data_IF_125755537399
#
_entry.id   IF_125755537399
#
_cell.length_a   1.000
_cell.length_b   1.000
_cell.length_c   1.000
_cell.angle_alpha   90.00
_cell.angle_beta   90.00
_cell.angle_gamma   90.00
#
_symmetry.space_group_name_H-M   'P 1'
#
loop_
_entity.id
_entity.type
_entity.pdbx_description
1 polymer ?
#
# COMPACT_ATOMS: atom_id res chain seq x y z
N UNK A 1 2.83 -18.15 -53.82
CA UNK A 1 2.18 -17.89 -52.88
C UNK A 1 3.14 -18.36 -51.69
N UNK A 2 3.58 -17.13 -51.27
CA UNK A 2 4.82 -17.23 -50.14
C UNK A 2 4.43 -18.18 -49.23
N UNK A 3 5.01 -19.44 -48.94
CA UNK A 3 5.06 -20.61 -47.52
C UNK A 3 6.08 -19.58 -46.61
N UNK A 4 5.10 -18.73 -45.84
CA UNK A 4 6.30 -18.80 -44.36
C UNK A 4 7.06 -19.39 -43.96
N UNK A 5 8.54 -19.05 -43.87
CA UNK A 5 9.23 -20.34 -43.03
C UNK A 5 8.59 -20.57 -41.66
N UNK A 6 9.22 -21.47 -41.23
CA UNK A 6 8.79 -21.85 -39.86
C UNK A 6 9.30 -21.24 -38.52
N UNK A 7 10.40 -20.22 -38.92
CA UNK A 7 10.94 -19.34 -38.15
C UNK A 7 10.12 -18.19 -38.03
N UNK A 8 9.86 -17.73 -39.17
CA UNK A 8 8.49 -16.07 -39.12
C UNK A 8 7.31 -16.44 -38.73
N UNK A 9 6.98 -18.10 -38.88
CA UNK A 9 5.63 -18.15 -37.79
C UNK A 9 6.47 -18.58 -36.47
N UNK A 10 7.13 -18.73 -35.95
CA UNK A 10 7.54 -18.60 -34.47
C UNK A 10 7.87 -17.56 -33.94
N UNK A 11 8.39 -16.42 -34.76
CA UNK A 11 8.08 -15.34 -34.35
C UNK A 11 7.24 -14.69 -34.21
N UNK A 12 6.18 -14.63 -35.37
CA UNK A 12 5.06 -14.09 -34.93
C UNK A 12 3.87 -14.80 -33.77
N UNK A 13 3.99 -15.94 -33.31
CA UNK A 13 3.32 -16.72 -32.43
C UNK A 13 4.13 -15.81 -31.04
N UNK A 14 5.54 -15.90 -31.23
CA UNK A 14 6.11 -15.22 -29.64
C UNK A 14 5.72 -13.55 -29.68
N UNK A 15 5.30 -12.70 -30.95
CA UNK A 15 5.11 -11.84 -30.45
C UNK A 15 3.92 -11.52 -30.16
N UNK A 16 2.81 -12.14 -30.77
CA UNK A 16 1.60 -12.25 -30.13
C UNK A 16 1.63 -12.69 -28.32
N UNK A 17 1.94 -14.01 -28.66
CA UNK A 17 2.30 -14.31 -27.20
C UNK A 17 2.74 -12.98 -25.62
N UNK A 18 3.85 -12.51 -26.73
CA UNK A 18 3.98 -11.05 -26.11
C UNK A 18 3.31 -10.24 -25.57
N UNK A 19 1.86 -9.79 -26.63
CA UNK A 19 0.93 -9.03 -26.54
C UNK A 19 -0.28 -9.33 -26.01
N UNK A 20 -0.27 -10.54 -26.01
CA UNK A 20 -1.36 -11.44 -24.98
C UNK A 20 -1.08 -10.88 -23.19
N UNK A 21 0.14 -11.44 -22.87
CA UNK A 21 0.73 -11.11 -21.78
C UNK A 21 0.74 -9.88 -21.15
N UNK A 22 1.60 -8.83 -22.02
CA UNK A 22 1.80 -7.49 -21.76
C UNK A 22 -0.41 -6.95 -21.73
N UNK A 23 -1.22 -6.81 -22.32
CA UNK A 23 -2.73 -7.09 -22.21
C UNK A 23 -3.13 -7.76 -21.20
N UNK A 24 -2.71 -8.96 -20.49
CA UNK A 24 -3.22 -9.49 -19.18
C UNK A 24 -2.75 -8.85 -18.25
N UNK A 25 -1.14 -8.17 -17.82
CA UNK A 25 -0.42 -7.75 -16.87
C UNK A 25 -1.45 -5.83 -16.76
N UNK A 26 -1.82 -5.54 -18.21
CA UNK A 26 -2.70 -4.14 -17.71
C UNK A 26 -4.23 -4.55 -17.00
N UNK A 27 -4.80 -6.00 -17.75
CA UNK A 27 -5.89 -5.98 -16.58
C UNK A 27 -5.74 -6.69 -15.38
N UNK A 28 -4.68 -7.04 -15.36
CA UNK A 28 -4.81 -7.79 -13.57
C UNK A 28 -4.23 -6.32 -13.00
N UNK A 29 -3.42 -5.11 -12.96
CA UNK A 29 -2.85 -4.05 -12.53
C UNK A 29 -4.50 -3.30 -12.40
N UNK A 30 -5.32 -3.02 -13.53
CA UNK A 30 -6.46 -2.52 -13.34
C UNK A 30 -7.72 -3.05 -12.16
N UNK A 31 -7.43 -4.44 -12.44
CA UNK A 31 -8.62 -5.27 -11.64
C UNK A 31 -7.65 -4.91 -9.53
N UNK A 32 -6.42 -5.00 -9.77
CA UNK A 32 -6.02 -4.58 -8.49
C UNK A 32 -6.16 -3.60 -8.09
N UNK A 33 -5.78 -2.15 -8.56
CA UNK A 33 -6.54 -0.95 -8.33
C UNK A 33 -7.92 -0.93 -8.46
N UNK A 34 -8.70 -1.35 -9.15
CA UNK A 34 -10.14 -1.05 -8.64
C UNK A 34 -10.64 -2.06 -7.50
N UNK A 35 -9.77 -3.10 -6.79
CA UNK A 35 -10.35 -3.64 -5.46
C UNK A 35 -9.65 -3.22 -4.32
N UNK A 36 -8.54 -3.17 -4.58
CA UNK A 36 -8.04 -1.96 -3.76
C UNK A 36 -8.96 -0.71 -3.30
N UNK A 37 -9.09 0.15 -4.83
CA UNK A 37 -10.19 1.48 -4.39
C UNK A 37 -11.43 1.03 -3.79
N UNK A 38 -12.21 -0.27 -3.87
CA UNK A 38 -13.39 -0.97 -3.62
C UNK A 38 -13.22 -1.01 -2.19
N UNK A 39 -12.02 -1.88 -2.09
CA UNK A 39 -12.12 -2.01 0.22
C UNK A 39 -12.06 -0.91 0.89
N UNK A 40 -10.87 0.28 0.19
CA UNK A 40 -11.16 1.19 0.80
C UNK A 40 -12.03 2.17 0.78
N UNK A 41 -12.87 2.40 -0.27
CA UNK A 41 -14.20 2.72 0.50
C UNK A 41 -15.21 2.44 1.06
N UNK A 42 -15.13 0.61 0.81
CA UNK A 42 -15.99 0.32 2.00
C UNK A 42 -15.76 -0.20 2.97
N UNK A 43 -13.90 -0.05 3.75
CA UNK A 43 -14.10 0.56 4.56
C UNK A 43 -14.12 1.90 5.26
N UNK A 44 -13.92 3.04 4.82
CA UNK A 44 -14.30 4.25 4.89
C UNK A 44 -15.90 4.32 4.87
N UNK A 45 -16.65 4.01 4.58
CA UNK A 45 -18.22 3.65 4.41
C UNK A 45 -18.84 3.09 5.65
N UNK A 46 -17.79 1.65 6.08
CA UNK A 46 -18.26 1.12 6.99
C UNK A 46 -17.65 1.92 8.58
N UNK A 47 -16.79 2.78 9.12
CA UNK A 47 -16.60 3.44 9.75
C UNK A 47 -17.42 4.81 9.81
N UNK A 48 -17.57 5.78 8.77
CA UNK A 48 -18.76 6.24 8.73
C UNK A 48 -20.40 6.05 9.15
N UNK A 49 -20.78 5.28 8.95
CA UNK A 49 -22.39 4.49 8.48
C UNK A 49 -22.57 3.29 8.90
N UNK A 50 -21.29 2.40 9.63
CA UNK A 50 -21.24 1.24 10.49
C UNK A 50 -22.23 1.54 11.90
N UNK A 51 -23.16 0.79 12.06
CA UNK A 51 -24.40 0.87 13.55
C UNK A 51 -23.89 -0.07 14.55
N UNK A 52 -22.91 -0.80 13.88
CA UNK A 52 -22.75 -1.98 15.03
C UNK A 52 -21.84 -1.61 15.73
N UNK A 53 -21.38 -2.49 17.22
CA UNK A 53 -20.43 -2.14 18.16
C UNK A 53 -19.30 -2.63 17.18
N UNK A 54 -18.83 -3.42 16.50
CA UNK A 54 -17.45 -3.44 16.06
C UNK A 54 -17.14 -2.33 14.79
N UNK A 55 -18.11 -1.51 14.50
CA UNK A 55 -17.60 -0.76 13.10
C UNK A 55 -17.84 0.71 14.21
N UNK A 56 -17.92 0.72 15.54
CA UNK A 56 -17.80 1.78 16.27
C UNK A 56 -16.43 2.11 17.26
N UNK A 57 -16.41 0.56 17.69
CA UNK A 57 -14.94 0.82 18.93
C UNK A 57 -13.88 -0.46 18.17
N UNK A 58 -13.98 -1.60 17.56
CA UNK A 58 -12.86 -2.55 16.98
C UNK A 58 -12.24 -2.15 15.76
N UNK A 59 -13.23 -1.54 14.91
CA UNK A 59 -12.68 -1.07 13.81
C UNK A 59 -11.32 -0.04 13.51
N UNK A 60 -11.35 1.19 14.40
CA UNK A 60 -11.04 2.03 14.56
C UNK A 60 -10.01 2.27 15.28
N UNK A 61 -9.74 1.11 16.30
CA UNK A 61 -9.10 0.86 17.34
C UNK A 61 -8.11 -0.05 16.37
N UNK A 62 -8.08 -1.26 15.57
CA UNK A 62 -7.33 -2.13 15.03
C UNK A 62 -6.68 -1.15 13.75
N UNK A 63 -7.45 -0.61 13.45
CA UNK A 63 -7.24 0.84 12.29
C UNK A 63 -5.71 1.62 12.79
N UNK A 64 -6.22 2.16 13.99
CA UNK A 64 -5.02 2.99 14.58
C UNK A 64 -3.70 2.21 14.73
N UNK A 65 -3.97 0.57 15.12
CA UNK A 65 -2.64 -0.25 15.32
C UNK A 65 -1.79 -0.72 13.85
N UNK A 66 -2.92 -0.77 13.02
CA UNK A 66 -2.21 -1.26 11.76
C UNK A 66 -1.89 -0.75 10.64
N UNK A 67 -2.38 0.64 10.58
CA UNK A 67 -2.48 1.60 9.50
C UNK A 67 -1.10 2.01 9.18
N UNK A 68 -0.73 2.50 10.97
CA UNK A 68 0.71 3.30 10.64
C UNK A 68 1.66 1.97 10.30
N UNK A 69 1.73 0.53 10.41
CA UNK A 69 2.46 -0.55 10.03
C UNK A 69 2.65 -0.61 8.28
N UNK A 70 1.64 -0.28 8.01
CA UNK A 70 1.39 -0.19 6.60
C UNK A 70 1.55 0.68 5.70
N UNK A 71 1.82 1.69 6.01
CA UNK A 71 2.52 3.13 5.45
C UNK A 71 3.68 3.42 5.42
N UNK A 72 4.43 3.33 4.33
CA UNK A 72 5.90 3.03 4.68
C UNK A 72 6.05 5.13 3.89
N UNK A 73 5.48 5.87 3.60
CA UNK A 73 5.59 6.87 3.24
C UNK A 73 5.14 7.94 3.87
N UNK A 74 6.10 8.96 4.93
CA UNK A 74 4.94 10.41 5.89
C UNK A 74 4.20 11.17 4.64
N UNK A 75 4.09 11.08 3.30
CA UNK A 75 3.45 11.88 2.19
C UNK A 75 1.58 11.25 2.62
N UNK A 76 1.58 9.95 2.97
CA UNK A 76 0.94 9.20 2.50
C UNK A 76 0.21 8.92 4.21
N UNK A 77 0.86 8.68 5.30
CA UNK A 77 0.70 9.08 6.64
C UNK A 77 -0.39 10.14 6.96
N UNK A 78 0.39 11.59 5.94
CA UNK A 78 -0.51 12.65 6.22
C UNK A 78 -2.08 12.88 6.03
N UNK A 79 -2.76 11.77 5.20
CA UNK A 79 -3.94 11.33 4.40
C UNK A 79 -5.29 11.15 5.56
N UNK A 80 -4.23 10.12 6.58
CA UNK A 80 -5.15 9.53 7.50
C UNK A 80 -5.16 10.00 8.91
N UNK A 81 -4.28 11.64 8.84
CA UNK A 81 -4.57 12.12 10.10
C UNK A 81 -5.67 12.03 11.00
N UNK A 82 -7.27 12.42 9.95
CA UNK A 82 -8.32 12.44 11.06
C UNK A 82 -9.09 11.18 11.15
N UNK A 83 -8.30 9.57 11.01
CA UNK A 83 -8.31 8.43 10.90
C UNK A 83 -7.95 7.62 12.46
N UNK A 84 -6.54 8.40 12.08
CA UNK A 84 -5.87 8.02 13.43
C UNK A 84 -6.14 8.78 14.38
N UNK A 85 -6.58 10.07 14.49
CA UNK A 85 -6.02 11.13 15.18
C UNK A 85 -4.68 12.09 15.22
N UNK A 86 -4.55 13.17 15.63
CA UNK A 86 -3.16 13.54 15.55
C UNK A 86 -2.55 12.88 16.44
N UNK A 87 -2.56 11.93 17.66
CA UNK A 87 -1.43 11.27 18.09
C UNK A 87 -0.49 10.44 17.29
N UNK A 88 -0.93 10.08 16.10
CA UNK A 88 -0.10 9.43 15.49
C UNK A 88 0.59 10.34 14.24
N UNK A 89 0.50 12.05 14.23
CA UNK A 89 1.09 12.77 13.49
C UNK A 89 1.89 13.47 14.19
N UNK A 90 2.89 12.87 15.04
CA UNK A 90 4.29 12.70 15.94
C UNK A 90 4.94 11.79 15.17
N UNK A 91 6.73 12.69 14.77
CA UNK A 91 7.78 11.99 13.64
C UNK A 91 7.81 10.89 14.31
N UNK A 92 7.95 9.70 13.44
CA UNK A 92 8.29 8.69 13.65
C UNK A 92 9.77 8.97 14.21
N UNK A 93 10.03 8.53 15.23
CA UNK A 93 11.20 8.29 15.94
C UNK A 93 12.49 7.20 14.80
N UNK A 94 12.97 8.54 14.40
CA UNK A 94 14.02 8.31 14.43
C UNK A 94 15.53 8.50 14.67
N UNK A 95 16.20 7.68 15.22
CA UNK A 95 18.03 7.57 16.22
C UNK A 95 17.33 7.19 17.27
N UNK A 96 17.42 6.10 17.92
CA UNK A 96 18.54 5.43 17.68
C UNK A 96 19.72 6.10 18.35
N UNK A 97 19.99 5.53 19.52
CA UNK A 97 21.46 5.02 20.27
C UNK A 97 22.54 6.53 20.30
N UNK A 98 22.66 7.00 21.49
CA UNK A 98 23.35 7.89 22.15
C UNK A 98 23.76 7.31 23.17
N UNK A 99 24.52 7.16 23.73
CA UNK A 99 25.39 6.13 24.72
C UNK A 99 25.35 7.53 25.93
N UNK A 100 24.99 7.08 27.17
CA UNK A 100 25.80 8.51 27.95
C UNK A 100 27.45 7.85 28.18
N UNK A 101 28.20 8.44 27.48
CA UNK A 101 29.33 8.51 27.69
C UNK A 101 30.03 9.68 28.91
N UNK A 102 30.68 9.28 29.99
CA UNK A 102 31.78 9.93 30.71
C UNK A 102 31.64 11.17 31.27
N UNK A 103 31.09 11.26 32.86
CA UNK A 103 31.54 12.48 33.59
C UNK A 103 33.00 12.18 33.88
N UNK A 104 33.75 13.09 33.40
CA UNK A 104 35.07 13.41 33.95
C UNK A 104 35.56 14.64 34.62
N UNK A 105 35.85 15.05 35.70
CA UNK A 105 36.52 16.36 35.66
C UNK A 105 36.07 17.81 36.34
N UNK A 106 36.44 17.56 37.63
CA UNK A 106 37.07 18.80 38.12
C UNK A 106 37.14 19.93 37.84
N UNK A 107 37.47 20.80 38.04
CA UNK A 107 39.11 21.50 39.30
C UNK A 107 38.73 21.56 40.27
#
# INVERSE_FOLDING_TARGET
MAKRTIAERLAQLEAQRKSLQTKLGKQERAKDTRRKVLLGAFLLHRLEKGHDAFSKEQLPAWIKKELPGFITRDDDAALFVDLLGEALAGPLDVSADGEPGVAAGQP
#
